data_IF_556747782739
#
_entry.id   IF_556747782739
#
_cell.length_a   1.000
_cell.length_b   1.000
_cell.length_c   1.000
_cell.angle_alpha   90.00
_cell.angle_beta   90.00
_cell.angle_gamma   90.00
#
_symmetry.space_group_name_H-M   'P 1'
#
loop_
_entity.id
_entity.type
_entity.pdbx_description
1 polymer ?
#
# COMPACT_ATOMS: atom_id res chain seq x y z
N UNK A 1 10.65 19.75 -4.05
CA UNK A 1 12.32 19.14 -4.65
C UNK A 1 13.02 20.05 -4.82
N UNK A 2 14.05 20.59 -4.32
CA UNK A 2 14.24 22.24 -4.52
C UNK A 2 15.95 21.92 -5.21
N UNK A 3 16.52 21.05 -5.14
CA UNK A 3 18.32 20.45 -5.30
C UNK A 3 19.03 19.80 -5.93
N UNK A 4 19.79 20.63 -7.23
CA UNK A 4 20.74 19.20 -8.19
C UNK A 4 21.53 20.63 -8.47
N UNK A 5 22.69 20.18 -8.53
CA UNK A 5 22.91 18.60 -8.60
C UNK A 5 23.59 18.00 -7.22
N UNK A 6 23.75 17.01 -7.59
CA UNK A 6 24.56 16.06 -6.57
C UNK A 6 25.63 16.92 -6.24
N UNK A 7 25.80 17.08 -4.37
CA UNK A 7 27.07 17.50 -4.30
C UNK A 7 26.78 17.11 -2.47
N UNK A 8 27.80 16.06 -2.40
CA UNK A 8 27.96 15.34 -1.21
C UNK A 8 28.63 16.06 0.06
N UNK A 9 28.07 16.43 0.62
CA UNK A 9 28.42 16.88 2.09
C UNK A 9 29.10 16.22 2.98
N UNK A 10 29.80 15.64 3.37
CA UNK A 10 31.19 14.20 4.08
C UNK A 10 29.97 14.20 5.42
N UNK A 11 29.39 15.61 6.25
CA UNK A 11 28.81 15.67 7.62
C UNK A 11 27.25 15.57 7.12
N UNK A 12 26.54 15.29 6.55
CA UNK A 12 25.35 14.80 5.88
C UNK A 12 24.76 13.55 5.88
N UNK A 13 23.91 13.50 6.51
CA UNK A 13 23.07 11.93 6.27
C UNK A 13 22.00 12.09 4.81
N UNK A 14 22.56 11.12 4.24
CA UNK A 14 22.54 10.94 2.85
C UNK A 14 21.69 9.57 2.86
N UNK A 15 20.04 9.36 2.58
CA UNK A 15 19.39 8.51 2.49
C UNK A 15 20.02 7.95 0.94
N UNK A 16 19.88 6.78 0.48
CA UNK A 16 19.16 6.27 -0.39
C UNK A 16 17.82 6.27 -0.83
N UNK A 17 17.79 6.06 -1.94
CA UNK A 17 15.80 5.83 -2.43
C UNK A 17 15.16 4.42 -1.99
N UNK A 18 16.34 3.13 -1.61
CA UNK A 18 15.68 2.50 -0.84
C UNK A 18 15.86 2.42 0.14
N UNK A 19 16.49 2.89 1.27
CA UNK A 19 16.55 3.34 2.76
C UNK A 19 15.20 4.06 2.53
N UNK A 20 14.86 5.33 2.43
CA UNK A 20 13.82 6.20 2.33
C UNK A 20 12.36 5.21 2.55
N UNK A 21 12.50 4.36 1.13
CA UNK A 21 11.54 4.05 0.93
C UNK A 21 10.91 2.56 2.24
N UNK A 22 12.33 1.83 2.77
CA UNK A 22 11.96 0.67 4.06
C UNK A 22 12.05 1.95 5.16
N UNK A 23 12.15 2.72 5.25
CA UNK A 23 12.14 3.47 6.65
C UNK A 23 10.54 3.79 6.89
N UNK A 24 10.15 4.52 5.72
CA UNK A 24 8.93 4.86 5.53
C UNK A 24 7.95 3.66 5.73
N UNK A 25 8.28 2.51 5.03
CA UNK A 25 7.60 1.16 5.22
C UNK A 25 7.14 1.15 6.92
N UNK A 26 8.37 1.26 7.75
CA UNK A 26 8.51 0.78 8.94
C UNK A 26 7.93 1.62 10.00
N UNK A 27 7.59 3.48 9.64
CA UNK A 27 6.74 4.22 10.55
C UNK A 27 5.46 4.33 9.90
N UNK A 28 5.21 3.77 8.94
CA UNK A 28 3.37 3.26 8.20
C UNK A 28 3.16 2.09 9.33
N UNK A 29 3.94 1.18 9.18
CA UNK A 29 3.86 -0.34 9.91
C UNK A 29 3.95 0.07 11.14
N UNK A 30 4.41 0.69 11.97
CA UNK A 30 5.08 0.85 13.27
C UNK A 30 3.81 1.98 13.85
N UNK A 31 2.99 3.09 13.14
CA UNK A 31 2.33 4.24 13.33
C UNK A 31 0.79 3.91 13.50
N UNK A 32 0.43 2.46 12.39
CA UNK A 32 -0.80 2.52 12.22
C UNK A 32 -1.36 0.78 12.67
N UNK A 33 -2.19 0.55 13.82
CA UNK A 33 -2.86 -0.46 13.91
C UNK A 33 -3.32 -1.07 12.66
N UNK A 34 -3.68 -2.10 13.47
CA UNK A 34 -4.65 -3.06 12.33
C UNK A 34 -5.89 -2.58 12.16
N UNK A 35 -6.25 -2.19 10.86
CA UNK A 35 -8.05 -1.16 11.09
C UNK A 35 -8.57 -1.93 10.30
N UNK A 36 -9.74 -1.38 10.34
CA UNK A 36 -11.10 -0.94 9.33
C UNK A 36 -10.90 0.18 8.16
N UNK A 37 -11.06 0.10 7.19
CA UNK A 37 -11.50 0.68 5.53
C UNK A 37 -12.41 0.09 5.01
N UNK A 38 -13.35 0.99 5.21
CA UNK A 38 -14.52 0.79 4.02
C UNK A 38 -14.37 1.80 2.36
N UNK A 39 -14.93 1.37 1.78
CA UNK A 39 -15.03 2.01 0.41
C UNK A 39 -15.44 1.09 -1.03
N UNK A 40 -15.29 1.58 -1.69
CA UNK A 40 -16.05 1.05 -3.00
C UNK A 40 -14.82 0.26 -3.59
N UNK A 41 -14.75 -0.83 -4.16
CA UNK A 41 -14.10 -1.59 -4.55
C UNK A 41 -14.12 -1.31 -6.19
N UNK A 42 -12.76 -0.96 -6.28
CA UNK A 42 -12.22 -0.56 -7.83
C UNK A 42 -10.89 -1.39 -8.77
N UNK A 43 -11.00 -1.43 -9.71
CA UNK A 43 -9.67 -2.14 -10.85
C UNK A 43 -9.03 -2.94 -9.99
N UNK A 44 -9.88 -4.11 -9.93
CA UNK A 44 -9.69 -5.32 -9.45
C UNK A 44 -8.90 -6.23 -10.61
N UNK A 45 -7.64 -6.94 -10.06
CA UNK A 45 -6.42 -7.47 -10.70
C UNK A 45 -6.18 -8.80 -10.28
N UNK A 46 -6.82 -9.90 -10.76
CA UNK A 46 -6.14 -11.57 -10.42
C UNK A 46 -5.42 -12.06 -11.50
N UNK A 47 -3.84 -11.84 -10.95
CA UNK A 47 -2.94 -11.98 -11.99
C UNK A 47 -2.66 -13.88 -11.63
N UNK A 48 -1.62 -14.00 -12.06
CA UNK A 48 -1.81 -15.73 -12.40
C UNK A 48 -0.89 -16.27 -10.78
N UNK A 49 -0.45 -15.39 -10.32
CA UNK A 49 0.21 -15.64 -8.59
C UNK A 49 -0.72 -16.23 -7.71
N UNK A 50 -1.65 -15.41 -8.04
CA UNK A 50 -3.30 -16.09 -7.19
C UNK A 50 -3.49 -14.76 -6.16
N UNK A 51 -2.54 -13.57 -6.01
CA UNK A 51 -3.04 -12.30 -5.19
C UNK A 51 -3.89 -11.61 -6.06
N UNK A 52 -4.69 -11.05 -5.12
CA UNK A 52 -5.53 -10.17 -5.72
C UNK A 52 -4.97 -8.30 -5.57
N UNK A 53 -4.89 -7.77 -6.61
CA UNK A 53 -4.73 -6.33 -6.58
C UNK A 53 -5.83 -5.10 -6.64
N UNK A 54 -6.87 -4.68 -5.64
CA UNK A 54 -7.54 -3.27 -6.50
C UNK A 54 -7.22 -2.16 -5.57
N UNK A 55 -8.24 -1.27 -6.05
CA UNK A 55 -8.42 -0.16 -5.62
C UNK A 55 -9.56 0.11 -4.57
N UNK A 56 -9.43 0.87 -3.45
CA UNK A 56 -10.64 0.93 -2.57
C UNK A 56 -10.53 2.31 -2.44
N UNK A 57 -12.02 3.45 -2.69
CA UNK A 57 -12.01 4.76 -3.07
C UNK A 57 -13.46 4.88 -2.20
N UNK A 58 -13.59 5.86 -1.71
CA UNK A 58 -14.45 6.76 -1.24
C UNK A 58 -14.78 8.59 -2.64
N UNK A 59 -15.62 9.38 -2.49
CA UNK A 59 -15.68 10.19 -2.79
C UNK A 59 -14.58 11.55 -2.89
N UNK A 60 -13.70 11.15 -2.44
CA UNK A 60 -12.26 12.15 -2.62
C UNK A 60 -11.18 11.27 -2.84
N UNK A 61 -11.08 10.17 -2.24
CA UNK A 61 -9.68 9.29 -1.97
C UNK A 61 -9.59 8.46 -2.84
N UNK A 62 -8.56 7.46 -2.86
CA UNK A 62 -8.48 5.99 -3.34
C UNK A 62 -7.09 5.67 -2.53
N UNK A 63 -6.98 3.97 -2.12
CA UNK A 63 -5.73 3.62 -1.56
C UNK A 63 -6.03 2.41 -2.50
N UNK A 64 -4.45 2.04 -3.29
CA UNK A 64 -4.01 0.45 -3.43
C UNK A 64 -4.17 -0.73 -2.18
N UNK A 65 -4.39 -1.87 -2.51
CA UNK A 65 -4.78 -2.75 -1.66
C UNK A 65 -3.96 -4.18 -2.41
N UNK A 66 -3.79 -5.15 -1.28
CA UNK A 66 -3.39 -6.17 -2.10
C UNK A 66 -3.94 -6.93 -0.87
N UNK A 67 -4.76 -8.00 -1.36
CA UNK A 67 -5.13 -9.18 -0.69
C UNK A 67 -4.32 -10.47 -1.34
N UNK A 68 -3.02 -11.01 -0.62
CA UNK A 68 -2.11 -11.78 -0.61
C UNK A 68 -2.90 -13.31 -0.71
N UNK A 69 -2.45 -14.29 -1.80
CA UNK A 69 -3.43 -15.76 -1.79
C UNK A 69 -3.46 -16.18 -0.49
N UNK A 70 -2.21 -16.51 0.80
CA UNK A 70 -2.99 -16.96 1.62
C UNK A 70 -3.79 -16.30 2.63
N UNK A 71 -4.38 -15.17 2.73
CA UNK A 71 -5.37 -14.34 3.24
C UNK A 71 -6.73 -14.84 2.50
N UNK A 72 -6.64 -14.95 1.22
CA UNK A 72 -8.08 -14.92 0.40
C UNK A 72 -9.16 -15.92 1.24
N UNK A 73 -8.48 -17.35 1.89
CA UNK A 73 -9.50 -18.12 2.97
C UNK A 73 -10.75 -17.13 3.53
N UNK A 74 -9.80 -16.04 4.18
CA UNK A 74 -11.18 -15.57 4.94
C UNK A 74 -11.87 -15.01 4.64
N UNK A 75 -12.38 -14.92 3.23
CA UNK A 75 -12.57 -13.84 2.65
C UNK A 75 -14.12 -14.66 2.48
N UNK A 76 -15.10 -14.50 2.70
CA UNK A 76 -16.63 -15.16 2.80
C UNK A 76 -17.58 -15.17 1.29
N UNK A 77 -16.99 -13.97 0.47
CA UNK A 77 -17.76 -13.45 -0.71
C UNK A 77 -16.60 -13.09 -1.81
N UNK A 78 -16.91 -13.50 -3.27
CA UNK A 78 -16.00 -12.90 -4.50
C UNK A 78 -16.33 -11.74 -4.68
N UNK A 79 -15.02 -11.23 -4.37
CA UNK A 79 -14.92 -9.34 -4.65
C UNK A 79 -14.97 -9.20 -6.21
N UNK A 80 -15.43 -8.13 -6.28
CA UNK A 80 -16.05 -7.97 -7.65
C UNK A 80 -16.04 -6.12 -7.94
N UNK A 81 -15.76 -5.31 -8.92
CA UNK A 81 -16.10 -4.32 -8.48
C UNK A 81 -17.14 -3.63 -8.58
N UNK A 82 -16.98 -2.24 -7.99
CA UNK A 82 -18.00 -1.42 -7.79
C UNK A 82 -18.88 -2.15 -6.62
N UNK A 83 -18.43 -3.08 -5.42
CA UNK A 83 -18.87 -3.35 -4.43
C UNK A 83 -18.48 -2.59 -3.47
N UNK A 84 -19.48 -2.07 -2.14
CA UNK A 84 -19.03 -1.55 -1.28
C UNK A 84 -18.19 -2.65 -0.34
N UNK A 85 -17.41 -2.23 0.22
CA UNK A 85 -16.31 -3.67 1.59
C UNK A 85 -16.01 -2.55 2.27
N UNK A 86 -15.83 -3.93 3.72
CA UNK A 86 -15.41 -3.35 4.66
C UNK A 86 -13.86 -4.37 4.82
N UNK A 87 -13.28 -3.48 4.78
CA UNK A 87 -11.59 -4.59 4.95
C UNK A 87 -10.79 -4.38 6.11
N UNK A 88 -10.34 -5.41 6.41
CA UNK A 88 -9.34 -5.11 7.94
C UNK A 88 -8.06 -5.35 7.19
N UNK A 89 -7.12 -4.16 7.68
CA UNK A 89 -5.90 -4.13 6.73
C UNK A 89 -4.86 -3.17 8.05
N UNK A 90 -3.48 -3.43 7.34
CA UNK A 90 -2.45 -3.22 8.06
C UNK A 90 -1.93 -2.37 6.79
N UNK A 91 -1.49 -0.83 7.21
CA UNK A 91 -1.03 0.16 6.03
C UNK A 91 0.38 -0.20 6.47
N UNK A 92 0.86 -0.13 4.90
CA UNK A 92 2.25 -0.55 4.78
C UNK A 92 2.49 0.76 3.23
N UNK A 93 3.59 0.19 2.65
CA UNK A 93 4.48 0.91 1.63
C UNK A 93 5.21 -0.41 0.59
N UNK A 94 4.82 -0.23 -0.71
CA UNK A 94 5.53 -1.19 -1.48
C UNK A 94 6.54 -0.73 -1.53
N UNK A 95 7.93 -1.43 -1.16
CA UNK A 95 9.58 -0.45 -1.38
C UNK A 95 9.75 -0.74 -2.92
N UNK A 96 9.20 -1.12 -3.53
CA UNK A 96 10.06 -1.49 -5.10
C UNK A 96 9.63 -0.26 -5.70
N UNK A 97 8.45 0.63 -6.05
CA UNK A 97 8.04 1.57 -6.16
C UNK A 97 7.69 2.80 -5.36
N UNK A 98 7.54 2.38 -4.02
CA UNK A 98 7.56 3.61 -2.94
C UNK A 98 6.03 3.51 -2.78
N UNK A 99 5.49 2.88 -3.13
CA UNK A 99 3.62 2.85 -3.53
C UNK A 99 2.88 2.84 -1.78
N UNK A 100 2.01 3.53 -1.40
CA UNK A 100 1.36 3.15 -0.26
C UNK A 100 0.12 2.46 -0.63
N UNK A 101 0.18 1.36 0.67
CA UNK A 101 -0.89 0.27 0.24
C UNK A 101 -1.36 -0.18 1.38
N UNK A 102 -3.00 -0.74 0.96
CA UNK A 102 -3.13 -1.90 2.13
C UNK A 102 -2.68 -2.94 1.84
N UNK A 103 -2.55 -3.89 3.01
CA UNK A 103 -2.47 -5.16 2.90
C UNK A 103 -3.09 -6.25 3.86
#
# INVERSE_FOLDING_TARGET
MTQLPLSPAPDRDVFSVSRLNREAKALLEGSFPLLWVEGELSNLSRPASGHLYFSLKDAQAQVRCALFRGSQRNVSVTPKDGMQVLVRARVSLYEGRGDYQLI
#
